data_IF_206330978188
#
_entry.id   IF_206330978188
#
_cell.length_a   1.000
_cell.length_b   1.000
_cell.length_c   1.000
_cell.angle_alpha   90.00
_cell.angle_beta   90.00
_cell.angle_gamma   90.00
#
_symmetry.space_group_name_H-M   'P 1'
#
loop_
_entity.id
_entity.type
_entity.pdbx_description
1 polymer ?
#
# COMPACT_ATOMS: atom_id res chain seq x y z
N UNK A 1 -18.53 63.46 35.65
CA UNK A 1 -18.51 62.75 34.68
C UNK A 1 -17.26 62.00 35.37
N UNK A 2 -17.29 60.43 35.71
CA UNK A 2 -15.84 60.47 36.49
C UNK A 2 -15.45 59.27 35.14
N UNK A 3 -14.29 59.89 34.64
CA UNK A 3 -13.80 58.81 33.45
C UNK A 3 -12.80 57.65 34.77
N UNK A 4 -13.73 56.27 35.05
CA UNK A 4 -12.88 55.38 35.13
C UNK A 4 -11.39 54.80 34.45
N UNK A 5 -10.14 55.65 35.07
CA UNK A 5 -9.18 54.62 34.78
C UNK A 5 -8.36 53.52 35.02
N UNK A 6 -9.00 52.46 34.74
CA UNK A 6 -9.29 51.33 35.01
C UNK A 6 -8.18 50.02 33.96
N UNK A 7 -7.72 51.10 32.67
CA UNK A 7 -7.31 49.99 31.37
C UNK A 7 -5.73 49.76 31.73
N UNK A 8 -5.20 50.31 32.89
CA UNK A 8 -3.61 50.04 32.30
C UNK A 8 -2.84 48.27 33.19
N UNK A 9 -3.55 47.90 34.00
CA UNK A 9 -3.42 46.46 34.82
C UNK A 9 -4.06 45.40 33.93
N UNK A 10 -5.09 45.43 33.43
CA UNK A 10 -5.83 44.68 32.62
C UNK A 10 -5.34 44.14 31.42
N UNK A 11 -4.40 45.54 30.64
CA UNK A 11 -3.58 44.85 29.64
C UNK A 11 -2.36 44.07 29.81
N UNK A 12 -1.72 44.28 30.91
CA UNK A 12 -0.71 43.83 31.58
C UNK A 12 -0.39 42.72 31.90
N UNK A 13 -1.77 41.95 32.32
CA UNK A 13 -2.36 40.65 32.47
C UNK A 13 -2.80 39.68 31.33
N UNK A 14 -3.13 40.32 30.56
CA UNK A 14 -3.63 39.66 29.17
C UNK A 14 -2.66 40.01 28.05
N UNK A 15 -1.60 40.60 28.18
CA UNK A 15 -0.11 40.04 26.99
C UNK A 15 0.50 38.94 28.23
N UNK A 16 0.54 39.22 29.57
CA UNK A 16 1.32 37.52 30.13
C UNK A 16 0.41 36.43 29.54
N UNK A 17 -0.55 36.64 29.97
CA UNK A 17 -1.15 35.22 29.31
C UNK A 17 -1.35 34.89 28.01
N UNK A 18 -1.25 35.97 27.26
CA UNK A 18 -1.01 35.84 25.58
C UNK A 18 0.40 35.26 25.17
N UNK A 19 1.23 35.96 26.26
CA UNK A 19 2.53 34.98 25.46
C UNK A 19 3.10 33.95 26.49
N UNK A 20 2.64 33.90 27.51
CA UNK A 20 2.57 32.37 28.08
C UNK A 20 1.77 31.52 27.32
N UNK A 21 0.83 31.60 26.34
CA UNK A 21 0.03 30.69 25.65
C UNK A 21 1.02 30.34 24.61
N UNK A 22 1.30 31.03 23.80
CA UNK A 22 2.19 31.39 22.74
C UNK A 22 3.29 31.06 22.92
N UNK A 23 4.12 30.75 23.96
CA UNK A 23 5.76 30.24 24.65
C UNK A 23 5.13 28.48 24.26
N UNK A 24 3.97 28.47 24.90
CA UNK A 24 3.68 26.96 25.60
C UNK A 24 3.32 26.23 24.20
N UNK A 25 2.56 27.05 22.97
CA UNK A 25 2.32 26.38 21.81
C UNK A 25 3.01 25.80 21.15
N UNK A 26 3.95 26.92 20.74
CA UNK A 26 5.61 26.88 20.49
C UNK A 26 6.22 25.21 20.52
N UNK A 27 6.66 25.66 21.72
CA UNK A 27 7.56 24.77 22.68
C UNK A 27 6.67 23.56 22.12
N UNK A 28 5.54 23.06 22.11
CA UNK A 28 4.73 21.85 22.04
C UNK A 28 4.83 21.20 21.08
N UNK A 29 4.69 22.15 19.88
CA UNK A 29 4.96 22.00 18.68
C UNK A 29 6.24 21.58 18.29
N UNK A 30 7.50 22.10 18.72
CA UNK A 30 8.30 22.06 17.82
C UNK A 30 9.02 20.79 18.85
N UNK A 31 8.85 20.67 20.02
CA UNK A 31 9.31 19.79 20.78
C UNK A 31 8.94 18.38 20.30
N UNK A 32 7.21 18.22 20.23
CA UNK A 32 6.53 16.79 19.37
C UNK A 32 7.61 16.73 18.13
N UNK A 33 7.57 17.70 17.25
CA UNK A 33 8.40 17.55 15.72
C UNK A 33 9.63 16.93 15.89
N UNK A 34 10.26 17.34 17.24
CA UNK A 34 11.70 16.59 17.17
C UNK A 34 11.65 15.29 18.02
N UNK A 35 11.09 15.33 18.84
CA UNK A 35 10.98 13.70 19.48
C UNK A 35 10.09 12.44 18.42
N UNK A 36 9.43 13.13 17.93
CA UNK A 36 8.67 12.23 16.44
C UNK A 36 9.67 12.25 15.24
N UNK A 37 10.72 12.78 14.73
CA UNK A 37 11.71 13.16 14.03
C UNK A 37 12.53 12.38 14.38
N UNK A 38 13.24 11.96 15.28
CA UNK A 38 14.39 10.87 16.03
C UNK A 38 14.24 9.75 16.46
N UNK A 39 12.54 9.19 16.69
CA UNK A 39 11.96 8.41 16.82
C UNK A 39 12.29 7.76 18.10
N UNK A 40 12.81 9.13 19.32
CA UNK A 40 13.07 8.91 20.46
C UNK A 40 12.03 7.95 21.33
N UNK A 41 10.33 8.13 21.07
CA UNK A 41 9.61 7.39 21.53
C UNK A 41 8.43 7.37 20.47
N UNK A 42 7.94 6.42 20.67
CA UNK A 42 6.44 6.24 19.64
C UNK A 42 5.51 6.97 19.72
N UNK A 43 4.82 7.34 18.86
CA UNK A 43 3.98 9.03 18.66
C UNK A 43 2.99 9.04 19.39
N UNK A 44 2.85 7.73 19.54
CA UNK A 44 1.77 7.73 20.20
C UNK A 44 1.64 8.85 22.16
N UNK A 45 2.63 7.64 22.34
CA UNK A 45 3.31 8.44 23.55
C UNK A 45 3.27 9.82 23.89
N UNK A 46 4.01 10.00 22.62
CA UNK A 46 4.73 11.68 22.41
C UNK A 46 3.34 12.40 22.13
N UNK A 47 2.56 12.17 21.47
CA UNK A 47 1.20 13.03 21.31
C UNK A 47 0.51 13.36 23.21
N UNK A 48 0.32 12.03 24.15
CA UNK A 48 0.05 11.86 24.80
C UNK A 48 1.00 13.21 26.07
N UNK A 49 2.15 13.41 25.87
CA UNK A 49 2.98 14.02 26.85
C UNK A 49 2.93 15.28 26.59
N UNK A 50 3.57 15.69 24.86
CA UNK A 50 3.13 16.66 24.24
C UNK A 50 2.89 16.82 23.34
N UNK A 51 1.66 17.44 23.11
CA UNK A 51 0.45 17.63 22.10
C UNK A 51 1.01 18.16 20.86
N UNK A 52 0.48 17.64 19.31
CA UNK A 52 0.89 18.23 18.19
C UNK A 52 0.04 19.83 17.73
N UNK A 53 0.38 20.56 18.42
CA UNK A 53 -0.28 21.94 18.44
C UNK A 53 0.27 22.74 16.81
N UNK A 54 1.26 22.35 16.44
CA UNK A 54 1.35 23.05 15.03
C UNK A 54 2.19 21.47 14.57
N UNK A 55 1.36 20.85 12.95
CA UNK A 55 1.44 19.88 12.18
C UNK A 55 2.64 19.70 12.17
N UNK A 56 3.17 18.01 12.55
CA UNK A 56 4.82 17.75 12.03
C UNK A 56 5.47 18.30 10.84
N UNK A 57 4.18 18.13 9.80
CA UNK A 57 4.85 18.10 8.29
C UNK A 57 4.81 19.82 8.45
N UNK A 58 4.54 20.51 8.68
CA UNK A 58 4.69 21.80 8.11
C UNK A 58 6.31 22.29 8.50
N UNK A 59 7.24 21.21 10.10
CA UNK A 59 8.12 21.48 10.46
C UNK A 59 9.42 20.92 9.58
N UNK A 60 9.07 20.04 8.27
CA UNK A 60 9.84 19.22 7.59
C UNK A 60 9.26 19.62 6.28
N UNK A 61 8.27 20.71 5.81
CA UNK A 61 8.09 21.27 4.58
C UNK A 61 9.46 22.15 4.28
N UNK A 62 9.57 22.67 3.12
CA UNK A 62 10.20 23.04 2.23
C UNK A 62 10.62 25.07 3.15
N UNK A 63 11.46 25.39 2.64
CA UNK A 63 11.56 26.70 2.96
C UNK A 63 10.73 27.45 2.16
N UNK A 64 10.11 28.39 2.58
CA UNK A 64 10.24 29.24 4.10
C UNK A 64 9.31 28.85 5.06
N UNK A 65 8.37 26.93 4.92
CA UNK A 65 7.16 27.03 5.55
C UNK A 65 7.46 25.89 6.97
N UNK A 66 8.94 25.84 7.30
CA UNK A 66 9.02 25.94 9.08
C UNK A 66 9.14 26.62 9.38
N UNK A 67 9.20 27.81 9.26
CA UNK A 67 9.35 28.75 10.16
C UNK A 67 8.15 29.43 9.87
N UNK A 68 7.57 30.04 8.61
CA UNK A 68 6.18 30.78 8.34
C UNK A 68 4.67 30.32 9.58
N UNK A 69 4.67 28.81 8.96
CA UNK A 69 3.26 28.23 10.13
C UNK A 69 3.41 28.46 11.47
N UNK A 70 4.58 28.06 12.26
CA UNK A 70 4.72 28.03 13.56
C UNK A 70 4.05 29.41 13.77
N UNK A 71 5.11 30.06 12.98
CA UNK A 71 4.78 32.03 13.72
C UNK A 71 3.64 32.27 13.27
N UNK A 72 2.60 32.00 11.92
CA UNK A 72 1.51 32.18 11.89
C UNK A 72 0.66 31.95 12.85
N UNK A 73 0.45 30.51 13.19
CA UNK A 73 -0.07 29.88 14.24
C UNK A 73 0.22 30.46 15.50
N UNK A 74 0.98 30.55 16.28
CA UNK A 74 1.04 31.32 17.49
C UNK A 74 0.90 32.94 17.19
N UNK A 75 0.80 33.55 16.01
CA UNK A 75 0.01 35.17 15.83
C UNK A 75 -1.33 35.08 15.33
N UNK A 76 -2.23 33.95 14.90
CA UNK A 76 -3.52 33.46 14.86
C UNK A 76 -3.97 33.28 16.36
N UNK A 77 -3.23 32.25 17.69
CA UNK A 77 -3.43 32.28 18.73
C UNK A 77 -3.50 33.27 19.98
N UNK A 78 -2.57 33.66 19.54
CA UNK A 78 -2.58 35.22 20.26
C UNK A 78 -3.41 36.45 20.53
N UNK A 79 -3.81 36.33 19.05
CA UNK A 79 -4.84 37.52 18.14
C UNK A 79 -6.19 37.15 18.39
N UNK A 80 -6.77 35.44 18.68
CA UNK A 80 -7.91 34.68 19.06
C UNK A 80 -7.81 35.37 20.48
N UNK A 81 -7.17 34.72 21.08
CA UNK A 81 -6.87 35.19 22.49
C UNK A 81 -7.35 36.25 23.39
N UNK A 82 -6.42 37.56 22.48
CA UNK A 82 -6.63 38.52 23.36
C UNK A 82 -8.12 39.14 22.80
N UNK A 83 -8.72 38.66 21.47
CA UNK A 83 -10.02 39.02 21.49
C UNK A 83 -10.81 38.18 22.41
N UNK A 84 -10.81 37.07 22.82
CA UNK A 84 -11.65 36.29 23.89
C UNK A 84 -11.77 37.06 25.31
N UNK A 85 -10.65 36.98 25.14
CA UNK A 85 -10.18 38.01 27.08
C UNK A 85 -10.75 39.23 27.01
N UNK A 86 -10.93 40.31 25.73
CA UNK A 86 -11.47 41.84 25.84
C UNK A 86 -12.83 41.04 25.93
N UNK A 87 -13.66 40.74 25.57
CA UNK A 87 -15.15 39.92 25.64
C UNK A 87 -15.44 39.47 27.42
N UNK A 88 -14.34 38.52 27.40
CA UNK A 88 -14.86 37.73 29.10
C UNK A 88 -14.44 38.60 29.90
N UNK A 89 -13.34 38.82 29.63
CA UNK A 89 -13.09 39.71 31.48
C UNK A 89 -13.75 40.87 32.03
N UNK A 90 -14.12 41.78 31.30
CA UNK A 90 -15.21 43.38 31.37
C UNK A 90 -16.16 42.31 31.76
N UNK A 91 -16.75 41.57 31.27
CA UNK A 91 -18.05 40.97 31.88
C UNK A 91 -17.77 39.76 33.18
N UNK A 92 -17.37 39.55 33.40
CA UNK A 92 -17.20 38.84 34.85
C UNK A 92 -16.57 39.80 36.00
N UNK A 93 -15.73 40.71 35.64
CA UNK A 93 -16.03 41.61 36.68
C UNK A 93 -16.94 42.54 37.00
N UNK A 94 -17.59 43.07 35.59
CA UNK A 94 -18.90 44.05 35.79
C UNK A 94 -19.75 43.51 36.84
N UNK A 95 -20.64 41.85 36.27
CA UNK A 95 -21.57 41.44 37.20
C UNK A 95 -21.47 41.42 38.70
N UNK A 96 -20.53 41.77 39.33
CA UNK A 96 -19.76 41.61 40.56
C UNK A 96 -19.70 43.03 41.56
N UNK A 97 -20.15 43.71 42.31
CA UNK A 97 -19.86 44.17 42.86
C UNK A 97 -18.92 43.80 44.01
N UNK A 98 -17.65 44.59 43.95
CA UNK A 98 -17.13 43.95 45.00
C UNK A 98 -15.79 42.77 44.48
N UNK A 99 -15.92 42.18 43.38
CA UNK A 99 -15.04 41.07 42.87
C UNK A 99 -13.53 41.74 42.86
N UNK A 100 -12.63 40.74 44.06
CA UNK A 100 -11.63 41.28 43.84
C UNK A 100 -10.63 40.41 42.23
N UNK A 101 -9.99 41.13 42.21
CA UNK A 101 -9.61 40.91 40.97
C UNK A 101 -8.34 39.61 41.16
N UNK A 102 -8.31 38.37 40.03
CA UNK A 102 -7.80 37.29 40.15
C UNK A 102 -8.60 36.09 41.20
N UNK A 103 -9.86 35.88 41.07
CA UNK A 103 -10.56 35.18 41.56
C UNK A 103 -10.41 33.51 41.28
N UNK A 104 -11.07 32.64 41.47
CA UNK A 104 -11.11 31.49 41.09
C UNK A 104 -11.83 31.40 39.66
N UNK A 105 -12.87 32.45 39.49
CA UNK A 105 -13.61 33.01 38.03
C UNK A 105 -12.87 33.21 37.24
N UNK A 106 -12.11 34.20 37.39
CA UNK A 106 -11.45 34.96 36.30
C UNK A 106 -10.08 33.56 35.97
N UNK A 107 -9.87 32.47 37.27
CA UNK A 107 -8.74 31.34 36.63
C UNK A 107 -9.06 30.78 35.12
N UNK A 108 -10.85 30.70 35.63
CA UNK A 108 -11.49 29.41 35.24
C UNK A 108 -11.98 30.14 33.68
N UNK A 109 -12.43 31.41 33.49
CA UNK A 109 -12.84 32.43 32.44
C UNK A 109 -11.16 32.09 31.43
N UNK A 110 -10.33 32.76 32.08
CA UNK A 110 -9.26 32.75 31.10
C UNK A 110 -8.73 31.43 31.23
N UNK A 111 -8.43 30.48 31.81
CA UNK A 111 -8.28 29.16 31.08
C UNK A 111 -9.17 28.75 29.75
N UNK A 112 -10.82 28.96 30.02
CA UNK A 112 -11.50 28.31 28.92
C UNK A 112 -11.30 29.25 27.38
N UNK A 113 -10.70 30.49 28.14
CA UNK A 113 -10.39 31.34 26.65
C UNK A 113 -9.37 30.77 25.80
N UNK A 114 -7.62 30.04 26.41
CA UNK A 114 -6.84 29.29 26.29
C UNK A 114 -7.86 28.51 25.40
N UNK A 115 -8.24 27.59 26.09
CA UNK A 115 -8.77 25.97 25.62
C UNK A 115 -10.06 26.60 24.06
N UNK A 116 -10.33 27.34 23.95
CA UNK A 116 -10.97 27.63 22.77
C UNK A 116 -10.68 28.64 21.84
N UNK A 117 -9.71 29.35 21.77
CA UNK A 117 -8.37 29.98 21.30
C UNK A 117 -7.52 28.47 20.80
N UNK A 118 -6.97 28.09 21.00
CA UNK A 118 -6.29 26.79 20.56
C UNK A 118 -7.14 26.16 20.02
N UNK A 119 -8.47 25.60 20.22
CA UNK A 119 -9.19 24.29 19.45
C UNK A 119 -9.44 25.24 18.07
N UNK A 120 -9.82 26.49 18.24
CA UNK A 120 -10.02 27.91 17.16
C UNK A 120 -8.69 28.28 15.74
N UNK A 121 -7.68 28.19 16.57
CA UNK A 121 -6.38 28.46 16.03
C UNK A 121 -6.06 26.70 14.97
N UNK A 122 -6.71 25.72 15.58
CA UNK A 122 -6.56 24.58 14.48
C UNK A 122 -7.58 24.21 14.34
N UNK A 123 -8.91 24.82 13.99
CA UNK A 123 -9.97 24.67 13.08
C UNK A 123 -9.47 25.18 11.97
N UNK A 124 -8.50 26.89 12.36
CA UNK A 124 -9.02 27.34 10.90
C UNK A 124 -7.05 26.59 10.46
N UNK A 125 -6.46 26.04 11.07
CA UNK A 125 -5.33 24.99 10.07
C UNK A 125 -5.79 24.06 9.45
N UNK A 126 -7.16 23.32 10.09
CA UNK A 126 -8.20 22.25 8.93
C UNK A 126 -8.28 22.82 8.35
N UNK A 127 -9.27 23.87 8.26
CA UNK A 127 -9.99 23.95 7.07
C UNK A 127 -9.12 24.60 6.21
N UNK A 128 -7.90 24.97 5.96
CA UNK A 128 -6.98 25.24 4.87
C UNK A 128 -5.80 23.72 4.77
N UNK A 129 -5.58 22.74 5.68
CA UNK A 129 -5.77 21.37 4.93
C UNK A 129 -6.95 20.73 3.98
N UNK A 130 -8.09 20.98 4.16
CA UNK A 130 -9.11 20.45 3.96
C UNK A 130 -9.19 21.15 2.36
N UNK A 131 -9.14 22.48 2.25
CA UNK A 131 -8.86 23.53 0.84
C UNK A 131 -7.94 22.38 -0.19
N UNK A 132 -6.51 22.28 0.47
CA UNK A 132 -5.70 21.66 -0.11
C UNK A 132 -5.47 20.21 -0.70
N UNK A 133 -6.98 19.34 -0.27
CA UNK A 133 -7.54 18.21 -0.14
C UNK A 133 -8.61 18.14 -1.77
N UNK A 134 -9.17 19.50 -2.00
CA UNK A 134 -10.26 19.61 -3.05
C UNK A 134 -9.61 19.38 -4.36
N UNK A 135 -10.59 18.25 -5.39
CA UNK A 135 -11.33 17.60 -5.01
C UNK A 135 -11.38 16.34 -4.20
N UNK A 136 -11.65 15.68 -2.78
CA UNK A 136 -10.91 14.90 -2.37
C UNK A 136 -11.53 13.42 -2.77
N UNK A 137 -10.93 13.02 -2.90
CA UNK A 137 -10.93 11.36 -3.43
C UNK A 137 -11.86 10.42 -2.87
N UNK A 138 -12.11 10.72 -1.41
CA UNK A 138 -13.64 10.19 -0.59
C UNK A 138 -13.89 11.28 -0.10
N UNK A 139 -15.68 10.88 0.53
CA UNK A 139 -15.69 11.96 1.12
C UNK A 139 -15.18 11.78 2.71
N UNK A 140 -14.98 10.75 3.03
CA UNK A 140 -14.57 10.32 4.65
C UNK A 140 -13.55 11.37 4.83
N UNK A 141 -12.32 10.84 3.87
CA UNK A 141 -11.29 11.26 4.47
C UNK A 141 -11.15 12.93 4.53
N UNK A 142 -11.99 13.27 4.19
CA UNK A 142 -12.31 15.01 4.14
C UNK A 142 -11.32 15.77 5.63
N UNK A 143 -12.24 14.97 6.91
CA UNK A 143 -11.95 15.28 8.10
C UNK A 143 -11.08 14.32 8.89
N UNK A 144 -10.42 13.23 8.51
CA UNK A 144 -9.06 12.81 9.00
C UNK A 144 -8.33 13.39 9.74
N UNK A 145 -7.43 14.17 9.15
CA UNK A 145 -6.61 15.15 9.40
C UNK A 145 -7.25 16.24 10.11
N UNK A 146 -8.80 16.87 10.08
CA UNK A 146 -8.76 17.90 11.04
C UNK A 146 -9.75 17.18 12.39
N UNK A 147 -9.84 16.16 12.77
CA UNK A 147 -10.05 15.44 13.79
C UNK A 147 -8.90 15.03 14.88
N UNK A 148 -7.81 14.67 14.58
CA UNK A 148 -6.62 15.08 15.18
C UNK A 148 -6.32 15.97 15.14
N UNK A 149 -6.41 16.76 14.72
CA UNK A 149 -5.99 18.25 14.72
C UNK A 149 -6.46 19.34 15.74
N UNK A 150 -7.61 19.14 15.75
CA UNK A 150 -8.00 19.74 16.94
C UNK A 150 -8.80 18.86 18.19
N UNK A 151 -8.50 17.46 18.46
CA UNK A 151 -8.30 16.86 19.36
C UNK A 151 -7.30 17.09 20.02
N UNK A 152 -5.94 17.21 19.25
CA UNK A 152 -4.43 17.21 19.96
C UNK A 152 -4.42 19.36 20.33
N UNK A 153 -4.78 19.99 19.93
CA UNK A 153 -5.60 21.43 20.18
C UNK A 153 -6.38 21.79 21.51
N UNK A 154 -7.62 21.05 21.62
CA UNK A 154 -8.16 20.91 22.55
C UNK A 154 -7.77 20.34 24.09
N UNK A 155 -6.97 19.04 23.48
CA UNK A 155 -6.26 18.56 24.77
C UNK A 155 -4.96 19.11 25.29
N UNK A 156 -4.24 20.02 24.47
CA UNK A 156 -3.16 20.93 25.01
C UNK A 156 -4.14 22.36 25.71
N UNK A 157 -4.91 22.53 25.19
CA UNK A 157 -5.59 24.00 25.83
C UNK A 157 -6.21 23.35 27.49
N UNK A 158 -6.75 22.39 27.50
CA UNK A 158 -7.51 21.70 28.68
C UNK A 158 -6.44 21.37 29.95
N UNK A 159 -5.51 20.23 29.38
CA UNK A 159 -3.72 19.70 30.13
C UNK A 159 -3.28 21.51 30.83
N UNK A 160 -2.84 22.04 29.72
CA UNK A 160 -1.79 22.96 29.51
C UNK A 160 -2.39 24.67 29.88
N UNK A 161 -3.35 24.84 29.06
CA UNK A 161 -4.34 26.04 29.63
C UNK A 161 -4.30 27.02 31.21
N UNK A 162 -4.08 25.86 32.32
CA UNK A 162 -4.27 26.71 33.50
C UNK A 162 -2.38 27.15 33.09
N UNK A 163 -1.67 26.81 32.75
CA UNK A 163 -0.33 28.20 33.04
C UNK A 163 -0.70 29.33 32.00
N UNK A 164 -1.26 29.80 31.68
CA UNK A 164 -1.63 31.13 30.91
C UNK A 164 -2.12 31.49 31.78
N UNK A 165 -3.39 30.63 32.17
CA UNK A 165 -4.55 31.43 33.45
C UNK A 165 -3.88 31.76 34.73
N UNK A 166 -2.65 31.19 35.28
CA UNK A 166 -2.12 31.60 36.35
C UNK A 166 -1.03 32.88 35.89
N UNK A 167 -0.54 32.79 35.22
CA UNK A 167 0.40 33.69 34.55
C UNK A 167 -0.31 35.17 34.69
N UNK A 168 -1.82 35.40 33.92
CA UNK A 168 -2.56 35.98 33.80
C UNK A 168 -2.92 36.52 35.08
N UNK A 169 -3.37 36.01 36.22
CA UNK A 169 -4.33 36.26 37.52
C UNK A 169 -2.77 36.63 38.67
N UNK A 170 -1.46 36.10 38.36
CA UNK A 170 -0.35 36.26 39.29
C UNK A 170 0.28 38.12 38.56
N UNK A 171 -0.09 38.36 37.82
CA UNK A 171 -0.11 39.53 37.02
C UNK A 171 -1.15 40.76 37.54
N UNK A 172 -2.20 40.27 37.07
CA UNK A 172 -3.86 40.54 37.74
C UNK A 172 -3.72 41.15 39.14
N UNK A 173 -3.20 40.02 40.10
CA UNK A 173 -3.28 40.20 41.59
C UNK A 173 -1.59 41.28 41.88
N UNK A 174 -1.02 41.78 40.96
CA UNK A 174 0.33 42.21 41.81
C UNK A 174 -0.04 43.74 41.45
N UNK A 175 -1.06 44.09 40.40
CA UNK A 175 -0.94 45.49 39.85
C UNK A 175 -1.45 46.18 41.45
N UNK A 176 -0.61 47.26 41.33
CA UNK A 176 -1.35 48.09 42.92
C UNK A 176 -2.41 48.64 43.11
N UNK A 177 -3.57 48.49 44.32
CA UNK A 177 -4.88 48.64 43.99
C UNK A 177 -3.98 50.67 44.51
N UNK A 178 -4.46 51.72 43.47
CA UNK A 178 -4.65 52.91 43.37
C UNK A 178 -3.57 53.53 43.30
N UNK A 179 -4.32 54.72 42.67
CA UNK A 179 -3.54 56.60 42.67
C UNK A 179 -2.17 56.90 42.31
N UNK A 180 -2.09 56.73 40.64
CA UNK A 180 -0.54 57.22 40.27
C UNK A 180 -1.23 57.90 38.68
N UNK A 181 -1.14 59.74 39.54
CA UNK A 181 -1.50 60.32 38.37
C UNK A 181 0.22 60.28 37.52
N UNK A 182 -0.07 60.01 36.25
CA UNK A 182 1.17 60.29 35.39
C UNK A 182 0.33 60.44 33.79
N UNK A 183 1.25 61.49 33.66
CA UNK A 183 0.66 62.80 32.10
C UNK A 183 -0.13 61.71 31.43
N UNK A 184 -1.36 61.96 30.38
CA UNK A 184 -1.83 62.30 29.42
C UNK A 184 -0.80 62.43 28.17
N UNK A 185 0.01 60.70 27.42
CA UNK A 185 -0.05 60.61 26.68
C UNK A 185 -1.05 59.91 25.83
N UNK A 186 -1.90 60.92 25.08
CA UNK A 186 -2.99 60.71 24.43
C UNK A 186 -2.59 59.19 23.93
N UNK A 187 -3.18 58.16 24.04
CA UNK A 187 -2.95 57.13 23.41
C UNK A 187 -3.51 56.83 22.35
N UNK A 188 -2.67 56.78 20.96
CA UNK A 188 -3.79 56.56 19.73
C UNK A 188 -4.88 55.65 19.41
N UNK A 189 -5.63 56.37 19.83
CA UNK A 189 -7.17 54.63 20.01
C UNK A 189 -6.67 54.51 18.42
N UNK A 190 -6.20 53.42 18.43
CA UNK A 190 -6.81 52.23 16.81
C UNK A 190 -8.21 52.07 17.18
N UNK A 191 -9.10 52.63 15.72
CA UNK A 191 -10.03 51.84 15.61
C UNK A 191 -10.58 50.82 16.22
N UNK A 192 -11.08 50.84 16.26
CA UNK A 192 -11.83 49.85 17.41
C UNK A 192 -11.65 47.97 16.68
N UNK A 193 -12.01 47.71 15.07
CA UNK A 193 -11.47 47.17 14.21
C UNK A 193 -10.26 46.56 13.75
N UNK A 194 -9.60 47.61 14.11
CA UNK A 194 -7.81 47.58 13.78
C UNK A 194 -7.64 45.91 14.02
N UNK A 195 -7.49 45.23 15.42
CA UNK A 195 -7.29 44.33 16.02
C UNK A 195 -8.10 42.86 15.43
N UNK A 196 -9.18 43.19 15.49
CA UNK A 196 -10.45 41.83 14.64
C UNK A 196 -9.88 42.14 13.40
N UNK A 197 -9.43 42.96 12.11
CA UNK A 197 -8.76 42.75 11.39
C UNK A 197 -7.47 42.24 11.17
N UNK A 198 -6.62 42.67 11.80
CA UNK A 198 -5.47 42.35 12.03
C UNK A 198 -5.16 40.27 12.16
N UNK A 199 -6.04 39.82 13.33
CA UNK A 199 -6.90 39.13 13.57
C UNK A 199 -7.14 38.08 12.46
N UNK A 200 -7.93 38.36 11.79
CA UNK A 200 -8.64 37.73 10.52
C UNK A 200 -7.68 37.77 9.56
N UNK A 201 -6.31 38.88 9.21
CA UNK A 201 -5.21 38.56 7.86
C UNK A 201 -4.66 37.29 8.52
N UNK A 202 -4.05 37.56 9.35
CA UNK A 202 -3.16 36.48 10.33
C UNK A 202 -3.78 35.16 10.06
N UNK A 203 -5.16 34.65 10.55
CA UNK A 203 -6.16 33.97 10.53
C UNK A 203 -6.26 33.18 9.02
N UNK A 204 -6.42 33.96 7.80
CA UNK A 204 -6.59 33.83 6.42
C UNK A 204 -4.92 33.29 5.94
N UNK A 205 -3.78 33.89 5.96
CA UNK A 205 -2.37 33.75 5.86
C UNK A 205 -2.28 32.69 6.41
N UNK A 206 -2.59 31.79 8.07
CA UNK A 206 -2.71 30.47 8.62
C UNK A 206 -3.68 28.96 7.52
N UNK A 207 -4.52 29.67 7.05
CA UNK A 207 -4.94 29.04 6.07
C UNK A 207 -4.89 29.00 4.82
N UNK A 208 -4.13 29.62 4.13
CA UNK A 208 -3.44 29.87 2.91
C UNK A 208 -2.61 29.10 2.69
N UNK A 209 -1.61 29.07 4.09
CA UNK A 209 -0.37 28.46 4.09
C UNK A 209 -0.49 26.88 4.26
N UNK A 210 -1.68 25.89 4.52
CA UNK A 210 -1.78 24.60 4.02
C UNK A 210 -1.55 24.17 2.65
N UNK A 211 -2.41 24.48 2.04
CA UNK A 211 -2.30 24.09 0.62
C UNK A 211 -0.76 24.92 -0.09
N UNK A 212 -0.61 25.99 0.31
CA UNK A 212 0.06 26.65 -0.47
C UNK A 212 2.05 25.88 0.08
N UNK A 213 2.20 25.28 1.10
CA UNK A 213 3.39 24.91 1.63
C UNK A 213 3.28 23.00 0.98
N UNK A 214 1.91 22.27 0.92
CA UNK A 214 1.86 21.19 0.59
C UNK A 214 2.43 21.01 -0.91
N UNK A 215 1.59 22.19 -1.57
CA UNK A 215 2.44 22.68 -3.03
C UNK A 215 3.60 22.82 -3.64
N UNK A 216 4.29 23.60 -2.67
CA UNK A 216 5.84 23.43 -3.46
C UNK A 216 6.41 22.73 -2.33
N UNK A 217 6.26 21.91 -1.42
CA UNK A 217 7.02 20.68 -1.39
C UNK A 217 7.12 19.56 -1.78
N UNK A 218 5.83 19.22 -2.66
CA UNK A 218 5.52 18.09 -3.78
C UNK A 218 6.64 19.00 -4.87
N UNK A 219 6.45 20.29 -5.52
CA UNK A 219 7.03 20.47 -6.77
C UNK A 219 9.32 20.66 -6.17
N UNK A 220 8.98 20.72 -5.10
CA UNK A 220 10.77 20.50 -4.38
C UNK A 220 10.96 19.29 -4.66
N UNK A 221 9.96 17.91 -4.56
CA UNK A 221 10.32 16.36 -4.24
C UNK A 221 10.55 15.88 -5.59
N UNK A 222 9.61 16.64 -6.60
CA UNK A 222 9.47 16.51 -8.49
C UNK A 222 10.96 17.01 -8.62
N UNK A 223 11.37 17.69 -8.26
CA UNK A 223 12.34 18.26 -9.07
C UNK A 223 13.76 17.81 -8.75
N UNK A 224 13.78 17.09 -7.53
CA UNK A 224 14.90 16.51 -6.93
C UNK A 224 14.51 15.07 -7.08
N UNK A 225 13.37 14.65 -7.74
CA UNK A 225 13.19 12.75 -8.82
C UNK A 225 14.33 13.01 -9.36
N UNK A 226 15.66 12.58 -9.19
CA UNK A 226 16.34 11.45 -10.23
C UNK A 226 15.29 10.68 -11.41
N UNK A 227 15.37 10.75 -12.58
CA UNK A 227 15.07 10.23 -13.87
C UNK A 227 15.00 8.74 -13.49
N UNK A 228 13.97 7.61 -13.33
CA UNK A 228 14.65 6.03 -13.27
C UNK A 228 15.11 5.68 -14.23
N UNK A 229 15.89 4.98 -13.87
CA UNK A 229 16.52 3.89 -14.93
C UNK A 229 15.97 3.65 -15.79
N UNK A 230 16.29 3.79 -17.78
CA UNK A 230 15.34 2.90 -18.30
C UNK A 230 15.14 1.59 -18.05
N UNK A 231 14.03 1.04 -18.18
CA UNK A 231 13.75 -0.58 -17.58
C UNK A 231 14.93 -1.39 -18.82
N UNK A 232 15.66 -2.29 -18.52
CA UNK A 232 16.54 -3.10 -19.23
C UNK A 232 15.62 -4.22 -19.95
N UNK A 233 15.70 -4.85 -21.22
CA UNK A 233 14.77 -5.80 -22.05
C UNK A 233 14.96 -7.06 -21.02
N UNK A 234 13.90 -7.37 -20.64
CA UNK A 234 14.41 -9.01 -20.11
C UNK A 234 14.13 -9.87 -21.28
N UNK A 235 15.80 -10.60 -21.44
CA UNK A 235 15.37 -11.77 -22.02
C UNK A 235 14.50 -12.93 -21.72
N UNK A 236 14.36 -13.43 -23.35
CA UNK A 236 12.79 -13.98 -23.37
C UNK A 236 13.54 -15.54 -22.60
N UNK A 237 12.13 -16.09 -21.99
CA UNK A 237 12.43 -17.21 -21.16
C UNK A 237 12.86 -18.53 -22.00
N UNK A 238 13.79 -19.29 -21.37
CA UNK A 238 14.11 -19.81 -21.98
C UNK A 238 13.34 -21.53 -22.08
N UNK A 239 12.33 -21.69 -23.15
CA UNK A 239 11.80 -23.15 -23.30
C UNK A 239 12.42 -23.96 -22.93
N UNK A 240 11.68 -25.29 -21.77
CA UNK A 240 12.08 -26.04 -20.77
C UNK A 240 11.31 -27.10 -21.63
N UNK A 241 11.41 -28.27 -22.86
CA UNK A 241 10.74 -29.08 -22.80
C UNK A 241 11.04 -30.50 -22.39
N UNK A 242 10.46 -31.70 -22.45
CA UNK A 242 10.50 -33.41 -21.82
C UNK A 242 11.97 -33.49 -22.28
N UNK A 243 12.23 -34.46 -21.26
CA UNK A 243 13.48 -34.83 -21.87
C UNK A 243 13.42 -35.98 -22.79
N UNK A 244 14.22 -36.28 -23.76
CA UNK A 244 14.27 -36.95 -24.66
C UNK A 244 14.77 -38.35 -24.35
N UNK A 245 15.42 -38.97 -23.16
CA UNK A 245 15.40 -40.27 -23.04
C UNK A 245 14.77 -40.46 -21.85
N UNK A 246 13.50 -41.15 -21.46
CA UNK A 246 12.88 -41.38 -20.15
C UNK A 246 14.08 -42.49 -19.32
N UNK A 247 13.32 -42.17 -18.21
CA UNK A 247 14.30 -43.64 -17.26
C UNK A 247 13.61 -44.77 -16.99
N UNK A 248 14.63 -45.53 -16.66
CA UNK A 248 14.11 -46.97 -17.12
C UNK A 248 14.81 -47.77 -15.62
N UNK A 249 13.92 -48.36 -15.32
CA UNK A 249 14.35 -49.57 -14.50
C UNK A 249 14.85 -50.52 -14.35
N UNK A 250 14.67 -50.71 -15.87
CA UNK A 250 15.64 -52.27 -16.61
C UNK A 250 16.60 -51.96 -17.38
N UNK A 251 17.82 -53.12 -17.96
CA UNK A 251 18.22 -52.79 -18.65
C UNK A 251 17.99 -53.29 -20.22
N UNK A 252 18.33 -52.58 -20.61
CA UNK A 252 17.88 -53.19 -22.70
C UNK A 252 18.35 -54.30 -22.78
N UNK A 253 17.37 -55.55 -23.11
CA UNK A 253 17.79 -56.69 -23.82
C UNK A 253 18.42 -56.60 -24.89
N UNK A 254 20.23 -57.19 -25.53
CA UNK A 254 20.08 -56.93 -26.91
C UNK A 254 19.66 -57.09 -27.88
N UNK A 255 18.37 -57.99 -27.73
CA UNK A 255 17.30 -58.86 -28.34
C UNK A 255 16.16 -57.63 -28.83
N UNK A 256 15.98 -57.09 -27.84
CA UNK A 256 15.48 -55.73 -27.83
C UNK A 256 14.94 -54.45 -29.34
N UNK A 257 14.04 -53.84 -29.26
CA UNK A 257 14.10 -53.22 -30.73
C UNK A 257 14.89 -51.88 -30.65
N UNK A 258 15.79 -51.24 -31.03
CA UNK A 258 16.82 -50.15 -30.76
C UNK A 258 15.99 -49.02 -31.60
N UNK A 259 16.17 -47.79 -30.99
CA UNK A 259 15.62 -46.75 -31.69
C UNK A 259 16.02 -46.74 -33.16
N UNK A 260 17.45 -47.04 -33.47
CA UNK A 260 17.62 -47.11 -34.86
C UNK A 260 17.26 -47.78 -35.94
N UNK A 261 16.39 -49.23 -35.51
CA UNK A 261 16.21 -50.12 -36.17
C UNK A 261 14.55 -49.45 -36.57
N UNK A 262 14.07 -48.74 -35.68
CA UNK A 262 12.27 -48.84 -35.83
C UNK A 262 11.81 -47.11 -36.22
N UNK A 263 11.12 -47.06 -36.87
CA UNK A 263 10.75 -46.03 -37.10
C UNK A 263 9.04 -46.13 -36.59
N UNK A 264 8.67 -44.92 -35.64
CA UNK A 264 7.39 -44.67 -34.87
C UNK A 264 6.67 -43.84 -35.67
N UNK A 265 5.47 -43.58 -35.57
CA UNK A 265 4.22 -42.83 -36.66
C UNK A 265 3.04 -43.15 -35.50
N UNK A 266 2.41 -41.89 -35.43
CA UNK A 266 0.86 -41.81 -34.89
C UNK A 266 -0.05 -41.96 -36.00
N UNK A 267 -0.52 -42.63 -35.57
CA UNK A 267 -2.21 -43.13 -36.66
C UNK A 267 -2.92 -41.96 -35.82
N UNK A 268 -4.32 -42.55 -37.09
CA UNK A 268 -5.65 -41.40 -36.80
C UNK A 268 -6.36 -41.50 -35.48
N UNK A 269 -6.51 -40.24 -34.62
CA UNK A 269 -7.33 -40.57 -33.39
C UNK A 269 -8.65 -40.86 -33.40
N UNK A 270 -9.25 -41.87 -32.90
CA UNK A 270 -10.62 -41.99 -32.59
C UNK A 270 -10.83 -41.06 -31.78
N UNK A 271 -12.48 -41.12 -31.53
CA UNK A 271 -13.02 -41.03 -30.08
C UNK A 271 -14.55 -41.24 -29.88
N UNK A 272 -14.57 -41.57 -28.68
CA UNK A 272 -16.30 -41.97 -28.02
C UNK A 272 -16.56 -41.87 -27.09
N UNK A 273 -17.94 -41.06 -27.02
CA UNK A 273 -18.46 -40.62 -25.73
C UNK A 273 -17.36 -40.03 -24.66
N UNK A 274 -16.36 -38.80 -25.24
CA UNK A 274 -15.87 -38.22 -24.09
C UNK A 274 -14.10 -38.79 -23.94
N UNK A 275 -14.15 -39.85 -24.50
CA UNK A 275 -12.83 -40.39 -24.73
C UNK A 275 -12.47 -40.07 -26.02
N UNK A 276 -11.19 -40.33 -26.33
CA UNK A 276 -9.80 -40.63 -27.65
C UNK A 276 -8.88 -41.50 -27.27
N UNK A 277 -8.91 -42.22 -28.41
CA UNK A 277 -7.64 -42.82 -28.90
C UNK A 277 -6.92 -42.63 -29.77
N UNK A 278 -5.46 -43.24 -29.54
CA UNK A 278 -4.60 -43.01 -30.95
C UNK A 278 -3.64 -44.11 -31.15
N UNK A 279 -3.57 -44.44 -32.20
CA UNK A 279 -2.69 -45.31 -32.01
C UNK A 279 -1.40 -45.35 -32.51
N UNK A 280 -0.28 -45.98 -31.91
CA UNK A 280 1.17 -45.69 -32.37
C UNK A 280 1.65 -47.12 -32.84
N UNK A 281 2.34 -46.46 -34.08
CA UNK A 281 2.92 -47.91 -35.12
C UNK A 281 4.37 -47.79 -35.09
N UNK A 282 4.73 -48.85 -34.62
CA UNK A 282 6.04 -49.01 -34.77
C UNK A 282 6.86 -49.97 -35.78
N UNK A 283 7.15 -49.75 -36.86
CA UNK A 283 8.02 -50.73 -38.25
C UNK A 283 9.98 -50.61 -37.86
N UNK A 284 9.86 -52.06 -38.21
CA UNK A 284 10.86 -52.13 -38.21
C UNK A 284 11.65 -51.91 -39.35
N UNK A 285 12.21 -50.94 -39.49
CA UNK A 285 13.13 -50.83 -40.61
C UNK A 285 14.34 -51.29 -40.73
N UNK A 286 15.05 -52.05 -39.86
CA UNK A 286 16.48 -52.65 -39.64
C UNK A 286 15.98 -54.03 -40.34
N UNK A 287 17.43 -54.36 -41.16
CA UNK A 287 17.27 -55.44 -41.92
C UNK A 287 17.28 -57.09 -41.16
N UNK A 288 17.05 -57.04 -39.81
CA UNK A 288 16.60 -58.09 -38.63
C UNK A 288 15.38 -57.72 -37.60
N UNK A 289 15.29 -59.16 -37.11
CA UNK A 289 14.00 -59.31 -36.63
C UNK A 289 14.62 -58.73 -35.14
N UNK A 290 13.85 -58.14 -34.63
CA UNK A 290 13.87 -57.64 -32.97
C UNK A 290 12.67 -57.72 -31.90
N UNK A 291 12.67 -57.65 -30.63
CA UNK A 291 11.89 -57.79 -29.41
C UNK A 291 11.09 -56.53 -29.50
N UNK A 292 10.30 -56.73 -28.85
CA UNK A 292 9.30 -55.53 -27.99
C UNK A 292 8.63 -56.58 -26.93
N UNK A 293 8.92 -56.33 -25.58
CA UNK A 293 8.83 -56.62 -24.18
C UNK A 293 8.81 -55.79 -23.42
N UNK A 294 7.67 -54.07 -23.90
CA UNK A 294 7.44 -52.98 -22.46
C UNK A 294 6.27 -52.41 -22.87
N UNK A 295 5.70 -51.31 -22.63
CA UNK A 295 4.85 -50.29 -23.07
C UNK A 295 5.85 -49.18 -23.84
N UNK A 296 5.51 -48.73 -24.49
CA UNK A 296 5.95 -47.47 -25.51
C UNK A 296 6.05 -46.41 -23.77
N UNK A 297 7.25 -45.92 -24.16
CA UNK A 297 7.74 -44.63 -23.49
C UNK A 297 7.22 -43.14 -23.99
N UNK A 298 6.44 -42.64 -23.75
CA UNK A 298 6.16 -41.12 -24.16
C UNK A 298 5.80 -40.56 -23.26
N UNK A 299 6.31 -39.11 -23.36
CA UNK A 299 6.48 -37.73 -22.94
C UNK A 299 5.52 -36.54 -24.07
N UNK A 300 4.72 -35.47 -23.47
CA UNK A 300 4.90 -34.34 -24.25
C UNK A 300 5.24 -33.07 -24.25
N UNK A 301 5.41 -32.35 -24.94
CA UNK A 301 5.55 -30.96 -25.28
C UNK A 301 4.25 -30.19 -25.32
N UNK A 302 3.77 -29.04 -25.15
CA UNK A 302 3.16 -27.76 -25.99
C UNK A 302 3.99 -27.41 -27.48
N UNK A 303 2.60 -26.70 -28.00
CA UNK A 303 2.74 -26.09 -28.70
C UNK A 303 3.57 -24.72 -29.28
N UNK A 304 4.29 -24.70 -27.99
CA UNK A 304 5.51 -23.67 -27.89
C UNK A 304 6.74 -24.18 -27.00
N UNK A 305 6.52 -26.06 -26.80
CA UNK A 305 7.74 -26.50 -26.48
C UNK A 305 7.66 -27.08 -25.67
N UNK A 306 7.16 -26.15 -24.42
CA UNK A 306 7.11 -26.32 -22.90
C UNK A 306 6.76 -28.05 -22.54
N UNK A 307 7.63 -28.32 -21.65
CA UNK A 307 7.13 -30.22 -21.24
C UNK A 307 5.99 -29.71 -20.69
N UNK A 308 5.14 -31.08 -20.94
CA UNK A 308 3.72 -31.34 -19.88
C UNK A 308 3.51 -31.62 -19.25
N UNK A 309 2.90 -31.91 -17.80
CA UNK A 309 3.25 -32.60 -16.40
C UNK A 309 1.96 -33.39 -17.21
N UNK A 310 2.13 -34.80 -17.74
CA UNK A 310 0.67 -35.42 -18.15
C UNK A 310 1.59 -36.80 -17.73
N UNK A 311 0.72 -37.87 -16.89
CA UNK A 311 0.70 -38.91 -16.22
C UNK A 311 0.53 -39.95 -17.56
N UNK A 312 1.73 -40.86 -17.68
CA UNK A 312 1.66 -41.81 -18.64
C UNK A 312 1.41 -43.37 -17.84
N UNK A 313 0.42 -43.46 -17.76
CA UNK A 313 -0.36 -45.01 -17.16
C UNK A 313 -0.58 -46.03 -17.97
N UNK A 314 0.28 -46.81 -17.64
CA UNK A 314 0.47 -48.52 -18.31
C UNK A 314 -0.90 -49.29 -18.08
N UNK A 315 -1.55 -49.81 -19.32
CA UNK A 315 -2.86 -50.36 -19.21
C UNK A 315 -3.81 -50.14 -20.46
N UNK A 316 -4.93 -50.10 -20.29
CA UNK A 316 -5.97 -50.27 -21.04
C UNK A 316 -6.82 -48.77 -21.08
N UNK A 317 -7.91 -48.60 -21.81
CA UNK A 317 -8.78 -46.91 -21.24
C UNK A 317 -10.27 -47.77 -21.38
N UNK A 318 -11.29 -46.84 -21.92
CA UNK A 318 -12.47 -46.97 -22.66
C UNK A 318 -12.11 -47.09 -23.95
N UNK A 319 -11.21 -46.58 -24.62
CA UNK A 319 -11.08 -46.30 -26.04
C UNK A 319 -10.14 -48.16 -26.52
N UNK A 320 -9.06 -48.52 -25.53
CA UNK A 320 -8.83 -49.25 -25.50
C UNK A 320 -8.39 -50.90 -24.82
N UNK A 321 -7.90 -51.65 -25.38
CA UNK A 321 -7.70 -53.37 -24.16
C UNK A 321 -6.40 -53.29 -24.37
N UNK A 322 -6.20 -53.47 -22.69
CA UNK A 322 -4.09 -54.04 -22.80
C UNK A 322 -4.49 -55.72 -22.24
N UNK A 323 -3.16 -55.87 -22.84
CA UNK A 323 -3.08 -57.64 -22.13
C UNK A 323 -1.85 -57.49 -21.76
N UNK A 324 -0.94 -56.29 -21.98
CA UNK A 324 -0.08 -56.14 -20.85
C UNK A 324 1.50 -56.85 -21.87
N UNK A 325 2.67 -56.20 -21.45
CA UNK A 325 3.53 -56.76 -22.20
C UNK A 325 3.80 -57.81 -22.08
N UNK A 326 4.12 -58.32 -23.47
CA UNK A 326 4.72 -60.30 -23.87
C UNK A 326 5.32 -59.79 -24.91
N UNK A 327 6.71 -60.97 -25.06
CA UNK A 327 7.29 -60.60 -26.43
C UNK A 327 6.82 -60.75 -27.73
N UNK A 328 6.92 -59.95 -28.56
CA UNK A 328 6.61 -59.81 -30.14
C UNK A 328 7.83 -59.56 -30.47
N UNK A 329 8.37 -60.59 -31.56
CA UNK A 329 9.00 -60.60 -32.50
C UNK A 329 8.77 -59.55 -33.78
N UNK A 330 9.25 -58.56 -33.60
CA UNK A 330 8.67 -57.73 -35.08
C UNK A 330 10.08 -58.22 -36.10
N UNK A 331 9.48 -58.69 -37.22
CA UNK A 331 10.45 -59.61 -38.75
C UNK A 331 10.83 -57.89 -39.21
N UNK A 332 11.85 -57.52 -40.00
CA UNK A 332 12.11 -56.75 -41.35
C UNK A 332 10.79 -56.15 -41.80
N UNK A 333 10.40 -55.09 -41.58
CA UNK A 333 9.22 -54.28 -42.62
C UNK A 333 8.18 -54.84 -42.01
N UNK A 334 7.91 -55.78 -40.92
CA UNK A 334 7.02 -55.77 -40.22
C UNK A 334 6.48 -54.64 -39.13
N UNK A 335 5.40 -54.69 -38.82
CA UNK A 335 4.68 -53.06 -37.47
C UNK A 335 4.07 -54.04 -36.34
N UNK A 336 4.30 -53.22 -35.47
CA UNK A 336 3.96 -53.46 -34.30
C UNK A 336 3.12 -52.08 -33.82
N UNK A 337 1.92 -52.72 -33.02
CA UNK A 337 0.92 -51.37 -32.52
C UNK A 337 0.78 -51.36 -30.94
N UNK A 338 0.75 -50.07 -30.64
CA UNK A 338 -0.06 -49.85 -28.75
C UNK A 338 -0.97 -48.48 -29.24
N UNK A 339 -1.70 -48.17 -28.20
CA UNK A 339 -2.51 -47.22 -28.10
C UNK A 339 -2.44 -46.51 -26.89
N UNK A 340 -2.60 -45.25 -27.33
CA UNK A 340 -2.54 -44.19 -26.35
C UNK A 340 -4.25 -44.41 -25.84
N UNK A 341 -4.66 -43.92 -24.88
CA UNK A 341 -6.23 -43.73 -24.38
C UNK A 341 -6.28 -42.48 -23.44
N UNK A 342 -6.97 -41.84 -23.65
CA UNK A 342 -7.42 -40.31 -22.96
C UNK A 342 -8.48 -39.53 -22.44
N UNK A 343 -9.05 -39.03 -21.59
CA UNK A 343 -10.43 -38.09 -21.97
C UNK A 343 -9.92 -36.70 -22.36
N UNK A 344 -10.95 -36.12 -23.24
CA UNK A 344 -11.06 -35.01 -24.16
C UNK A 344 -10.68 -34.38 -22.07
N UNK A 345 -9.89 -33.27 -22.39
CA UNK A 345 -9.45 -32.86 -21.27
C UNK A 345 -9.62 -30.84 -21.42
N UNK A 346 -9.50 -30.19 -22.58
CA UNK A 346 -8.59 -29.54 -22.59
C UNK A 346 -10.34 -28.80 -22.80
N UNK A 347 -10.47 -26.93 -22.47
CA UNK A 347 -11.65 -26.22 -22.41
C UNK A 347 -10.70 -24.98 -23.29
N UNK A 348 -11.71 -24.53 -23.66
CA UNK A 348 -11.07 -22.65 -24.05
C UNK A 348 -10.25 -22.30 -23.88
N UNK A 349 -9.20 -21.62 -24.26
CA UNK A 349 -7.91 -21.03 -24.00
C UNK A 349 -6.94 -22.06 -23.17
N UNK A 350 -6.73 -23.24 -23.12
CA UNK A 350 -6.17 -24.31 -22.73
C UNK A 350 -4.83 -24.64 -23.55
N UNK A 351 -3.75 -24.68 -23.14
CA UNK A 351 -2.07 -25.42 -23.89
C UNK A 351 -2.56 -26.35 -24.22
N UNK A 352 -2.61 -26.49 -25.12
CA UNK A 352 -2.69 -28.59 -25.68
C UNK A 352 -1.41 -29.07 -25.91
N UNK A 353 -1.10 -30.17 -25.79
CA UNK A 353 -0.11 -31.23 -26.75
C UNK A 353 0.22 -30.86 -28.10
N UNK A 354 1.18 -29.75 -28.49
CA UNK A 354 1.51 -29.79 -29.87
C UNK A 354 2.69 -30.75 -30.04
N UNK A 355 3.33 -31.40 -29.88
CA UNK A 355 4.37 -32.80 -29.64
C UNK A 355 4.19 -33.40 -28.96
N UNK A 356 4.21 -34.91 -29.31
CA UNK A 356 4.81 -36.26 -28.66
C UNK A 356 5.92 -36.80 -28.64
N UNK A 357 6.95 -37.18 -27.61
CA UNK A 357 8.08 -37.92 -27.40
C UNK A 357 7.72 -39.63 -27.30
N UNK A 358 8.25 -40.25 -28.51
CA UNK A 358 7.58 -41.60 -28.20
C UNK A 358 8.96 -42.47 -28.30
N UNK A 359 9.30 -43.48 -27.49
CA UNK A 359 10.52 -44.35 -27.31
C UNK A 359 9.72 -45.96 -27.89
N UNK A 360 10.22 -46.90 -28.12
CA UNK A 360 9.97 -48.13 -28.02
C UNK A 360 9.79 -48.86 -26.43
N UNK A 361 10.58 -48.15 -25.89
CA UNK A 361 10.47 -48.37 -24.75
C UNK A 361 11.55 -47.52 -23.58
N UNK A 362 11.33 -47.31 -22.35
CA UNK A 362 12.03 -46.29 -21.53
C UNK A 362 13.80 -46.43 -21.57
N UNK A 363 14.74 -45.58 -21.68
CA UNK A 363 15.73 -45.50 -21.23
C UNK A 363 16.48 -45.36 -22.59
N UNK A 364 15.84 -45.56 -23.97
CA UNK A 364 16.44 -44.99 -25.12
C UNK A 364 15.67 -43.60 -25.65
N UNK A 365 16.38 -43.14 -26.71
CA UNK A 365 15.99 -41.71 -27.79
C UNK A 365 14.72 -42.02 -28.03
N UNK A 366 13.75 -41.15 -27.78
CA UNK A 366 12.48 -41.06 -27.76
C UNK A 366 12.38 -40.34 -29.31
N UNK A 367 11.77 -40.49 -30.37
CA UNK A 367 11.56 -39.88 -31.46
C UNK A 367 10.37 -38.81 -31.25
N UNK A 368 10.71 -37.38 -31.69
CA UNK A 368 9.88 -36.52 -31.68
C UNK A 368 8.52 -36.28 -33.02
N UNK A 369 7.57 -36.29 -32.39
CA UNK A 369 6.17 -36.33 -33.22
C UNK A 369 5.23 -35.16 -33.29
N UNK A 370 5.28 -34.21 -34.13
CA UNK A 370 3.73 -33.46 -33.99
C UNK A 370 2.71 -34.20 -33.81
N UNK A 371 1.58 -33.09 -33.18
CA UNK A 371 0.56 -33.54 -32.81
C UNK A 371 -0.65 -33.08 -32.38
N UNK A 372 -1.55 -32.75 -32.69
CA UNK A 372 -2.49 -31.64 -31.87
C UNK A 372 -3.48 -32.19 -30.89
N UNK A 373 -3.30 -32.85 -29.84
CA UNK A 373 -3.98 -33.69 -28.54
C UNK A 373 -4.68 -32.26 -27.71
N UNK A 374 -6.08 -32.74 -27.72
CA UNK A 374 -6.68 -32.04 -26.31
C UNK A 374 -6.48 -32.58 -24.84
N UNK A 375 -5.42 -32.55 -24.85
CA UNK A 375 -4.90 -32.89 -23.40
C UNK A 375 -3.65 -31.74 -23.14
N UNK A 376 -4.38 -32.33 -21.86
CA UNK A 376 -3.83 -30.63 -20.87
C UNK A 376 -2.36 -30.95 -19.46
N UNK A 377 -1.59 -30.31 -19.16
CA UNK A 377 -1.24 -31.02 -18.24
C UNK A 377 -2.22 -30.91 -16.52
N UNK A 378 -1.38 -31.78 -16.08
CA UNK A 378 -1.84 -32.75 -14.82
C UNK A 378 -2.88 -33.37 -15.22
N UNK A 379 -3.17 -33.88 -16.66
CA UNK A 379 -4.10 -34.99 -16.69
C UNK A 379 -3.19 -35.91 -17.09
N UNK A 380 -3.85 -37.45 -17.49
CA UNK A 380 -3.52 -38.66 -17.51
C UNK A 380 -3.73 -38.97 -19.36
N UNK A 381 -3.01 -40.25 -19.37
CA UNK A 381 -3.30 -41.04 -20.87
C UNK A 381 -2.44 -42.45 -20.31
N UNK A 382 -3.96 -43.44 -20.57
CA UNK A 382 -3.18 -44.91 -20.73
C UNK A 382 -2.44 -45.24 -21.35
N UNK A 383 -1.65 -46.24 -21.57
CA UNK A 383 -0.35 -47.00 -22.48
C UNK A 383 -0.57 -48.45 -22.68
N UNK A 384 -0.95 -48.92 -23.31
CA UNK A 384 -1.00 -50.38 -24.24
C UNK A 384 -0.08 -50.65 -24.39
N UNK A 385 0.27 -51.97 -23.92
CA UNK A 385 1.48 -52.65 -24.80
C UNK A 385 1.90 -53.13 -25.78
N UNK A 386 2.81 -52.96 -26.49
CA UNK A 386 3.23 -53.30 -28.15
C UNK A 386 2.19 -54.91 -28.32
N UNK A 387 1.65 -54.82 -29.75
CA UNK A 387 1.47 -55.60 -30.19
C UNK A 387 1.60 -56.13 -31.50
N UNK A 388 1.64 -57.10 -32.38
CA UNK A 388 1.85 -56.93 -34.10
C UNK A 388 0.65 -56.55 -34.56
N UNK A 389 1.11 -55.52 -35.63
CA UNK A 389 -0.59 -55.09 -35.96
C UNK A 389 -1.46 -55.87 -36.98
N UNK A 390 -2.24 -56.43 -36.99
CA UNK A 390 -3.13 -57.59 -37.83
C UNK A 390 -3.06 -56.91 -39.18
N UNK A 391 -3.05 -57.71 -40.05
CA UNK A 391 -2.86 -57.16 -41.48
C UNK A 391 -4.32 -56.35 -41.59
N UNK A 392 -4.19 -55.42 -42.38
CA UNK A 392 -5.82 -54.74 -42.84
C UNK A 392 -6.36 -55.46 -43.78
N UNK A 393 -7.68 -55.69 -43.46
CA UNK A 393 -8.56 -56.76 -44.07
C UNK A 393 -9.15 -56.39 -45.38
#
# INVERSE_FOLDING_TARGET
>A
MGIRSGGMSGSAATTAAAAAAGIGWLLSGALFAALSWFSVLPASLVRLLVPETVVATAWRAVMPWPLAIPVLSVLTLLGVLLLLLRFAVPRATADRPGAQPGSRADLMSVWLCVVLASFLTSALWSAGSILAQWPPPRAAMLFDAAGTALLSAGYWGIVWGWVPAVAWVRVARRAPHGQGTVPDAVPRRLPAGAPVAATAVVAMLLVAAAPLSGSATRAASLAQARPAPAPSPTPPPVVYGSPTVGPSLQAADPAWCRSEQVRITLGEPDAATGHRGMPLRLLNTGGTPCVLNAYPDVAFNDTAGWAMDILAVHGGSFMTTDRGPSPVTVAPGATAEAFLGWNAMAGAGDTRVGTILVAPFAGVPRTSLPADLDMVSGGYVAVTAWSLAKPAA
#
